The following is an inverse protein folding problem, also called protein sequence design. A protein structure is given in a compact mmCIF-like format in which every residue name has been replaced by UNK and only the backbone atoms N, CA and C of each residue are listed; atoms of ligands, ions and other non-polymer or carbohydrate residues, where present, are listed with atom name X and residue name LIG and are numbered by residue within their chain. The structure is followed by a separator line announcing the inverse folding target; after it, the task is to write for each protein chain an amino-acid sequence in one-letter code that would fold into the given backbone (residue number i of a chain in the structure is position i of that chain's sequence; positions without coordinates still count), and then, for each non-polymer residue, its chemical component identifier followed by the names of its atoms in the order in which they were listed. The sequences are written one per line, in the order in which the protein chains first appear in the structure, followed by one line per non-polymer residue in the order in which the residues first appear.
data_IF_232926680919
#
_entry.id   IF_232926680919
#
_cell.length_a   1.000
_cell.length_b   1.000
_cell.length_c   1.000
_cell.angle_alpha   90.00
_cell.angle_beta   90.00
_cell.angle_gamma   90.00
#
_symmetry.space_group_name_H-M   'P 1'
#
loop_
_entity.id
_entity.type
_entity.pdbx_description
1 polymer ?
#
# COMPACT_ATOMS: atom_id res chain seq x y z
N UNK A 1 1.22 17.50 0.86
CA UNK A 1 -0.02 16.65 0.36
C UNK A 1 0.63 15.61 -0.69
N UNK A 2 1.09 15.48 -1.06
CA UNK A 2 1.76 14.63 -2.17
C UNK A 2 2.31 13.81 -1.71
N UNK A 3 3.51 14.55 -0.52
CA UNK A 3 4.61 13.14 0.17
C UNK A 3 3.30 13.10 1.53
N UNK A 4 2.46 13.11 1.91
CA UNK A 4 2.33 12.79 2.99
C UNK A 4 1.12 11.41 2.63
N UNK A 5 0.80 11.31 1.04
CA UNK A 5 0.10 10.62 0.65
C UNK A 5 1.60 9.40 0.26
N UNK A 6 2.24 9.67 -0.29
CA UNK A 6 3.23 8.70 -0.48
C UNK A 6 4.33 8.16 0.88
N UNK A 7 3.93 9.18 1.99
CA UNK A 7 4.69 8.33 3.00
C UNK A 7 3.51 7.67 3.51
N UNK A 8 2.17 7.84 3.71
CA UNK A 8 1.34 6.39 4.20
C UNK A 8 1.30 5.14 3.28
N UNK A 9 1.36 5.43 1.60
CA UNK A 9 1.79 4.31 0.85
C UNK A 9 3.04 3.27 1.43
N UNK A 10 4.08 4.01 1.21
CA UNK A 10 5.76 3.68 2.27
C UNK A 10 5.27 2.38 3.15
N UNK A 11 4.26 3.18 4.36
CA UNK A 11 4.31 2.83 5.44
C UNK A 11 3.25 1.21 5.14
N UNK A 12 2.18 1.32 4.60
CA UNK A 12 1.56 0.83 3.94
C UNK A 12 2.37 -0.65 3.56
N UNK A 13 2.76 -0.29 2.44
CA UNK A 13 4.08 -1.49 1.62
C UNK A 13 5.14 -2.42 2.73
N UNK A 14 5.65 -1.37 4.05
CA UNK A 14 6.24 -1.70 4.85
C UNK A 14 5.79 -2.84 6.00
N UNK A 15 4.40 -2.73 6.17
CA UNK A 15 3.51 -3.41 6.75
C UNK A 15 3.35 -4.88 6.06
N UNK A 16 3.09 -4.67 4.64
CA UNK A 16 2.82 -5.74 3.46
C UNK A 16 3.78 -6.38 2.94
N UNK A 17 4.95 -5.94 3.33
CA UNK A 17 6.30 -6.54 3.07
C UNK A 17 6.85 -7.54 4.06
N UNK A 18 6.74 -7.46 5.60
CA UNK A 18 7.04 -7.92 6.57
C UNK A 18 5.98 -9.03 6.73
N UNK A 19 4.39 -8.56 6.60
CA UNK A 19 3.44 -10.17 6.60
C UNK A 19 3.15 -10.83 5.27
N UNK A 20 3.07 -10.13 4.14
CA UNK A 20 2.79 -11.05 2.89
C UNK A 20 3.39 -12.13 2.57
N UNK A 21 5.16 -12.32 2.94
CA UNK A 21 5.47 -13.77 2.99
C UNK A 21 5.49 -14.37 3.84
N UNK A 22 4.27 -14.42 4.89
CA UNK A 22 4.08 -15.30 5.93
C UNK A 22 2.78 -15.72 5.73
N UNK A 23 1.84 -15.04 4.95
CA UNK A 23 0.55 -15.30 4.55
C UNK A 23 0.22 -17.19 4.05
N UNK A 24 -1.10 -17.39 3.98
CA UNK A 24 -1.52 -18.25 3.39
C UNK A 24 -1.05 -18.46 2.13
N UNK A 25 -1.18 -19.42 1.26
CA UNK A 25 -1.10 -19.73 0.12
C UNK A 25 -1.91 -19.09 -0.94
N UNK A 26 -3.17 -19.04 -0.16
CA UNK A 26 -4.69 -18.28 -1.10
C UNK A 26 -3.96 -16.73 -0.90
N UNK A 27 -3.63 -15.90 -0.35
CA UNK A 27 -3.18 -14.34 -0.65
C UNK A 27 -1.79 -14.70 -1.63
N UNK A 28 -1.08 -15.70 -1.31
CA UNK A 28 0.56 -15.42 -2.08
C UNK A 28 -0.03 -16.13 -3.69
N UNK A 29 -1.16 -16.46 -4.24
CA UNK A 29 -1.48 -16.65 -5.76
C UNK A 29 -1.75 -15.56 -6.14
N UNK A 30 -2.25 -14.65 -5.35
CA UNK A 30 -2.34 -13.27 -6.04
C UNK A 30 -0.92 -12.27 -6.46
N UNK A 31 0.09 -13.06 -5.96
CA UNK A 31 1.34 -12.69 -5.98
C UNK A 31 2.12 -13.29 -7.52
N UNK A 32 2.67 -12.69 -8.10
CA UNK A 32 3.79 -12.53 -9.03
C UNK A 32 4.60 -13.25 -9.07
N UNK A 33 5.06 -14.64 -9.32
CA UNK A 33 6.61 -14.99 -9.41
C UNK A 33 7.53 -13.67 -10.03
N UNK A 34 8.57 -13.19 -9.70
CA UNK A 34 9.88 -12.59 -9.38
C UNK A 34 10.07 -12.77 -10.72
N UNK A 35 9.93 -11.67 -11.74
CA UNK A 35 10.84 -12.12 -13.49
C UNK A 35 9.74 -12.40 -14.54
N UNK A 36 8.49 -12.75 -13.70
CA UNK A 36 7.71 -13.24 -14.86
C UNK A 36 7.01 -12.50 -15.76
N UNK A 37 5.96 -11.65 -15.42
CA UNK A 37 5.26 -10.45 -15.36
C UNK A 37 5.91 -8.91 -15.37
N UNK A 38 5.83 -8.08 -16.57
CA UNK A 38 6.36 -7.04 -16.28
C UNK A 38 5.02 -5.77 -15.76
N UNK A 39 3.73 -6.47 -15.95
CA UNK A 39 2.07 -6.16 -15.81
C UNK A 39 2.05 -6.33 -14.61
N UNK A 40 2.64 -7.06 -13.47
CA UNK A 40 2.43 -7.19 -11.82
C UNK A 40 0.86 -8.27 -11.49
N UNK A 41 0.64 -8.77 -12.62
CA UNK A 41 -0.39 -9.76 -12.93
C UNK A 41 -0.29 -11.42 -12.55
N UNK A 42 -1.07 -11.45 -11.50
CA UNK A 42 -1.12 -13.23 -11.09
C UNK A 42 -0.91 -13.97 -12.07
N UNK A 43 0.12 -14.83 -12.48
CA UNK A 43 -0.34 -15.99 -13.28
C UNK A 43 -0.11 -17.72 -13.24
N UNK A 44 -0.54 -18.59 -13.61
CA UNK A 44 0.12 -20.05 -13.54
C UNK A 44 1.07 -20.10 -14.19
N UNK A 45 2.42 -20.30 -13.69
CA UNK A 45 3.64 -20.93 -14.62
C UNK A 45 4.00 -22.47 -14.20
N UNK A 46 4.77 -22.50 -15.00
CA UNK A 46 5.25 -24.39 -15.05
C UNK A 46 6.88 -23.72 -14.34
N UNK A 47 7.02 -25.30 -13.60
CA UNK A 47 8.09 -25.55 -12.78
C UNK A 47 8.73 -25.30 -13.70
N UNK A 48 9.08 -25.24 -14.70
CA UNK A 48 10.73 -24.85 -15.53
C UNK A 48 11.05 -23.10 -15.22
N UNK A 49 10.41 -22.18 -14.71
CA UNK A 49 10.48 -21.09 -14.53
C UNK A 49 11.40 -21.55 -13.34
N UNK A 50 11.47 -21.57 -12.47
CA UNK A 50 11.71 -21.76 -11.06
C UNK A 50 13.71 -22.16 -11.29
N UNK A 51 14.39 -22.16 -12.83
CA UNK A 51 15.42 -22.70 -13.50
C UNK A 51 16.12 -21.46 -12.85
N UNK A 52 15.67 -20.07 -12.83
CA UNK A 52 16.26 -18.95 -13.25
C UNK A 52 17.08 -18.68 -11.78
N UNK A 53 15.88 -18.94 -10.84
CA UNK A 53 16.14 -19.26 -8.90
C UNK A 53 16.49 -20.08 -8.50
N UNK A 54 17.54 -20.74 -9.03
CA UNK A 54 18.35 -22.13 -8.70
C UNK A 54 19.44 -21.39 -7.86
N UNK A 55 19.27 -22.28 -6.05
CA UNK A 55 20.62 -21.31 -5.76
C UNK A 55 19.56 -21.30 -4.47
N UNK A 56 18.88 -20.26 -4.74
CA UNK A 56 17.47 -19.43 -3.35
C UNK A 56 16.61 -20.50 -2.93
N UNK A 57 16.70 -20.41 -1.75
CA UNK A 57 15.76 -20.97 -0.61
C UNK A 57 14.43 -20.02 -0.82
N UNK A 58 13.59 -21.28 -0.77
CA UNK A 58 11.83 -20.70 -1.04
C UNK A 58 11.53 -19.87 -0.25
N UNK A 59 12.01 -19.21 0.66
CA UNK A 59 11.16 -18.20 1.72
C UNK A 59 12.24 -16.82 1.35
N UNK A 60 13.22 -17.01 0.75
CA UNK A 60 13.90 -16.20 0.03
C UNK A 60 13.38 -15.58 -1.27
N UNK A 61 12.90 -16.41 -2.13
CA UNK A 61 12.23 -16.46 -3.36
C UNK A 61 10.59 -15.51 -3.61
N UNK A 62 10.00 -16.35 -2.00
CA UNK A 62 8.67 -15.37 -2.01
C UNK A 62 8.85 -13.98 -1.16
N UNK A 63 9.88 -13.80 -0.39
CA UNK A 63 10.08 -12.33 -0.08
C UNK A 63 10.33 -11.58 -1.42
N UNK A 64 11.25 -11.78 -2.19
CA UNK A 64 11.51 -10.92 -3.30
C UNK A 64 10.43 -10.74 -4.38
N UNK A 65 9.61 -11.68 -4.30
CA UNK A 65 8.77 -11.90 -5.44
C UNK A 65 7.56 -10.53 -4.41
N UNK A 66 7.21 -10.91 -3.41
CA UNK A 66 6.42 -10.26 -2.62
C UNK A 66 7.01 -8.58 -2.44
N UNK A 67 8.27 -8.27 -2.35
CA UNK A 67 8.38 -6.98 -2.40
C UNK A 67 8.74 -6.31 -4.57
N UNK A 68 9.14 -7.53 -4.77
CA UNK A 68 8.81 -6.66 -6.38
C UNK A 68 7.39 -6.62 -6.83
N UNK A 69 6.31 -7.18 -6.24
CA UNK A 69 4.84 -7.04 -6.54
C UNK A 69 4.52 -5.69 -5.85
N UNK A 70 4.78 -5.24 -4.50
CA UNK A 70 4.80 -4.78 -3.90
C UNK A 70 5.80 -3.05 -4.20
N UNK A 71 6.51 -2.79 -4.75
CA UNK A 71 7.59 -1.90 -5.39
C UNK A 71 6.39 -1.36 -6.17
N UNK A 72 5.55 -1.79 -7.20
CA UNK A 72 4.63 -1.23 -8.55
C UNK A 72 3.30 -1.48 -7.59
N UNK A 73 3.02 -1.54 -6.68
CA UNK A 73 1.52 -1.38 -6.08
C UNK A 73 1.59 0.18 -5.41
N UNK A 74 0.08 0.25 -6.04
CA UNK A 74 0.12 1.80 -5.32
C UNK A 74 -1.60 1.58 -4.49
N UNK A 75 -1.95 2.53 -3.71
CA UNK A 75 -2.86 2.43 -3.00
C UNK A 75 -3.70 3.89 -3.37
N UNK A 76 -4.75 3.79 -4.51
CA UNK A 76 -5.38 4.99 -4.87
C UNK A 76 -6.54 5.16 -4.01
N UNK A 77 -7.05 4.46 -3.11
CA UNK A 77 -8.61 4.58 -2.68
C UNK A 77 -8.13 3.90 -1.04
N UNK A 78 -9.04 4.24 -0.42
CA UNK A 78 -9.46 3.59 1.00
C UNK A 78 -9.34 2.27 1.09
N UNK A 79 -10.23 2.38 0.21
CA UNK A 79 -10.40 0.34 -0.42
C UNK A 79 -9.20 -0.69 -0.58
N UNK A 80 -8.51 0.09 -1.45
CA UNK A 80 -7.11 -0.22 -1.99
C UNK A 80 -6.02 -0.37 -0.14
N UNK A 81 -5.74 0.56 0.41
CA UNK A 81 -5.41 0.44 1.66
C UNK A 81 -5.65 -0.72 2.75
N UNK A 82 -7.51 -0.45 2.93
CA UNK A 82 -8.55 -1.54 3.77
C UNK A 82 -8.09 -2.94 3.06
N UNK A 83 -7.91 -3.14 2.09
CA UNK A 83 -7.71 -4.57 1.44
C UNK A 83 -6.29 -5.15 1.64
N UNK A 84 -5.13 -3.91 1.14
CA UNK A 84 -3.99 -4.33 2.11
C UNK A 84 -3.76 -4.86 3.16
N UNK A 85 -4.37 -3.90 3.88
CA UNK A 85 -4.23 -4.10 5.23
C UNK A 85 -4.93 -5.23 5.85
N UNK A 86 -6.15 -5.81 5.57
CA UNK A 86 -6.82 -7.02 5.54
C UNK A 86 -5.92 -8.46 5.16
N UNK A 87 -5.43 -8.43 3.70
CA UNK A 87 -4.65 -9.38 2.91
C UNK A 87 -2.75 -9.71 4.13
N UNK A 88 -3.28 -8.99 5.26
CA UNK A 88 -1.80 -9.12 5.96
C UNK A 88 -2.25 -9.93 7.41
N UNK A 89 -3.59 -9.91 7.70
CA UNK A 89 -4.52 -10.25 8.35
C UNK A 89 -4.63 -9.65 9.97
N UNK A 90 -4.69 -8.39 9.10
CA UNK A 90 -4.66 -7.22 10.12
C UNK A 90 -6.65 -6.35 9.94
N UNK A 91 -6.75 -5.97 11.04
CA UNK A 91 -8.24 -5.04 10.86
C UNK A 91 -7.58 -3.45 10.81
N UNK A 92 -8.99 -3.35 10.39
CA UNK A 92 -9.23 -1.54 9.76
C UNK A 92 -9.59 -0.89 10.70
N UNK A 93 -10.85 -1.47 11.37
CA UNK A 93 -11.99 -0.94 12.50
C UNK A 93 -10.95 0.54 12.75
N UNK A 94 -9.93 0.20 13.27
CA UNK A 94 -9.53 1.53 14.22
C UNK A 94 -8.97 2.84 13.46
N UNK A 95 -8.81 2.44 12.08
CA UNK A 95 -8.54 3.37 10.87
C UNK A 95 -9.65 3.66 9.96
N UNK A 96 -11.43 3.23 9.88
CA UNK A 96 -12.44 3.40 9.36
C UNK A 96 -12.41 4.56 9.50
N UNK A 97 -12.59 4.97 10.40
CA UNK A 97 -13.17 6.95 10.98
C UNK A 97 -12.43 7.61 10.17
N UNK A 98 -11.02 7.69 9.90
CA UNK A 98 -10.03 8.48 9.30
C UNK A 98 -10.18 8.21 7.67
N UNK A 99 -10.79 7.42 7.12
CA UNK A 99 -11.07 6.99 5.76
C UNK A 99 -11.89 8.27 4.64
N UNK A 100 -12.38 9.11 5.59
CA UNK A 100 -13.03 10.47 4.90
C UNK A 100 -12.00 11.28 4.76
N UNK A 101 -11.01 11.59 5.31
CA UNK A 101 -10.01 12.31 4.91
C UNK A 101 -9.00 12.13 4.28
N UNK A 102 -8.72 10.45 4.24
CA UNK A 102 -7.53 9.88 3.35
C UNK A 102 -8.35 10.07 1.99
N UNK A 103 -9.50 9.71 1.73
CA UNK A 103 -10.15 9.92 0.78
C UNK A 103 -9.58 11.11 0.03
N UNK A 104 -9.92 12.24 0.83
CA UNK A 104 -9.60 13.80 0.09
C UNK A 104 -8.41 14.41 -0.10
N UNK A 105 -7.65 13.93 1.14
CA UNK A 105 -5.89 13.88 0.31
C UNK A 105 -5.85 13.31 -0.32
N UNK A 106 -6.09 11.86 -1.15
CA UNK A 106 -6.03 10.77 -2.38
C UNK A 106 -6.67 11.58 -3.47
N UNK A 107 -7.80 12.03 -3.67
CA UNK A 107 -8.55 12.92 -4.44
C UNK A 107 -7.51 14.30 -4.83
N UNK A 108 -6.77 14.46 -3.96
CA UNK A 108 -6.25 15.58 -4.47
C UNK A 108 -4.99 15.89 -4.67
N UNK A 109 -4.64 14.82 -4.36
CA UNK A 109 -3.18 13.94 -5.03
C UNK A 109 -3.52 13.93 -6.31
N UNK A 110 -4.57 13.41 -6.88
CA UNK A 110 -4.81 13.09 -8.21
C UNK A 110 -4.77 14.31 -8.76
N UNK A 111 -5.73 15.25 -8.39
CA UNK A 111 -5.88 16.76 -8.93
C UNK A 111 -4.61 17.06 -9.44
N UNK A 112 -3.25 17.40 -8.24
CA UNK A 112 -2.14 17.82 -8.37
C UNK A 112 -1.44 16.82 -9.73
N UNK A 113 -1.30 16.20 -9.53
CA UNK A 113 -0.48 14.97 -10.49
C UNK A 113 -1.11 15.21 -11.64
N UNK A 114 -2.28 14.39 -12.44
CA UNK A 114 -3.19 14.44 -13.36
C UNK A 114 -3.44 15.20 -14.06
N UNK A 115 -3.75 16.77 -13.39
CA UNK A 115 -4.59 18.14 -13.80
C UNK A 115 -3.71 19.04 -13.48
N UNK A 116 -2.23 19.06 -13.22
CA UNK A 116 -1.24 20.44 -12.73
C UNK A 116 -1.79 21.22 -11.80
N UNK A 117 -3.17 20.68 -10.96
CA UNK A 117 -3.71 21.47 -9.74
C UNK A 117 -4.22 23.02 -10.51
N UNK A 118 -4.73 22.43 -12.00
CA UNK A 118 -5.83 23.20 -12.12
C UNK A 118 -7.18 23.93 -11.92
N UNK A 119 -7.62 24.81 -11.41
CA UNK A 119 -8.85 25.09 -10.78
C UNK A 119 -9.88 25.17 -11.83
N UNK A 120 -11.36 24.41 -12.27
CA UNK A 120 -12.09 24.59 -12.88
C UNK A 120 -12.73 25.88 -13.44
N UNK A 121 -12.39 26.72 -12.66
CA UNK A 121 -12.80 28.40 -13.01
C UNK A 121 -12.04 28.96 -14.07
N UNK A 122 -12.27 28.35 -15.59
CA UNK A 122 -11.47 28.87 -17.04
C UNK A 122 -12.18 30.76 -17.37
N UNK A 123 -11.08 31.33 -17.09
CA UNK A 123 -11.63 32.53 -17.69
C UNK A 123 -10.29 32.76 -18.94
N UNK A 124 -10.62 33.51 -20.16
CA UNK A 124 -9.41 33.23 -21.12
C UNK A 124 -7.81 34.05 -20.13
N UNK A 125 -6.73 33.54 -20.29
CA UNK A 125 -5.68 33.69 -19.94
C UNK A 125 -5.26 33.66 -18.50
N UNK A 126 -6.21 32.73 -17.07
CA UNK A 126 -5.64 32.70 -15.97
C UNK A 126 -6.41 31.78 -15.04
N UNK A 127 -5.04 30.38 -15.78
CA UNK A 127 -5.04 29.21 -14.59
C UNK A 127 -4.42 29.30 -13.70
N UNK A 128 -5.14 29.23 -12.49
CA UNK A 128 -4.91 29.36 -11.22
C UNK A 128 -5.27 27.79 -10.78
N UNK A 129 -3.76 27.61 -9.61
CA UNK A 129 -3.82 26.68 -8.82
C UNK A 129 -5.42 26.43 -8.13
N UNK A 130 -5.52 25.32 -7.73
CA UNK A 130 -6.70 25.31 -6.63
C UNK A 130 -6.20 25.43 -5.31
N UNK A 131 -7.10 26.75 -4.70
CA UNK A 131 -6.72 27.09 -3.32
C UNK A 131 -6.50 25.98 -2.36
N UNK A 132 -6.04 25.76 -1.48
CA UNK A 132 -5.21 24.95 -0.61
C UNK A 132 -5.06 25.64 0.56
N UNK A 133 -5.88 25.15 2.01
CA UNK A 133 -6.05 26.23 3.35
C UNK A 133 -4.97 25.42 4.06
N UNK A 134 -3.84 25.86 5.04
CA UNK A 134 -2.91 25.21 5.55
C UNK A 134 -3.67 24.08 6.97
N UNK A 135 -4.80 24.40 7.02
CA UNK A 135 -6.11 23.82 7.64
C UNK A 135 -5.98 22.42 6.97
N UNK A 136 -6.54 22.28 6.11
CA UNK A 136 -6.72 21.27 5.31
C UNK A 136 -5.51 19.93 5.27
N UNK A 137 -4.51 20.77 5.34
CA UNK A 137 -3.12 20.09 4.76
C UNK A 137 -2.93 19.43 6.39
N UNK A 138 -2.99 20.34 7.40
CA UNK A 138 -2.94 19.99 8.68
C UNK A 138 -3.95 19.00 8.92
N UNK A 139 -5.27 18.49 8.98
CA UNK A 139 -6.15 17.86 9.00
C UNK A 139 -5.68 16.61 8.60
N UNK A 140 -5.42 16.41 6.92
CA UNK A 140 -4.72 15.42 6.50
C UNK A 140 -3.34 14.70 6.92
N UNK A 141 -2.21 15.41 7.32
CA UNK A 141 -1.18 14.71 8.32
C UNK A 141 -1.78 14.39 9.93
N UNK A 142 -2.83 15.09 10.00
CA UNK A 142 -2.95 14.54 11.45
C UNK A 142 -3.97 12.91 11.47
N UNK A 143 -4.25 12.90 10.23
CA UNK A 143 -5.01 11.69 9.89
C UNK A 143 -4.02 10.49 9.33
N UNK A 144 -3.28 10.81 9.07
CA UNK A 144 -2.01 9.92 8.05
C UNK A 144 -1.53 9.33 9.36
N UNK A 145 -0.80 10.57 10.30
CA UNK A 145 -0.70 10.20 11.48
C UNK A 145 -1.38 9.40 12.60
N UNK A 146 -2.30 9.27 12.24
CA UNK A 146 -3.52 8.98 13.69
C UNK A 146 -3.79 7.43 12.82
N UNK A 147 -3.37 7.12 11.72
CA UNK A 147 -3.43 5.76 11.07
C UNK A 147 -2.60 5.08 11.21
N UNK A 148 -0.65 5.60 11.45
CA UNK A 148 0.10 4.93 12.17
C UNK A 148 -0.05 4.53 13.08
N UNK A 149 -0.34 5.15 14.27
CA UNK A 149 -1.11 4.76 15.49
C UNK A 149 -1.69 3.78 15.67
N UNK A 150 -3.13 3.75 15.04
CA UNK A 150 -4.50 2.78 14.75
C UNK A 150 -3.70 1.85 14.04
N UNK A 151 -2.82 1.58 13.97
CA UNK A 151 -2.11 -0.15 12.89
C UNK A 151 -0.97 -0.24 13.87
N UNK A 152 -0.37 0.47 14.91
CA UNK A 152 0.80 0.06 15.81
C UNK A 152 0.43 -1.22 16.80
N UNK A 153 -0.50 -1.23 17.47
CA UNK A 153 -1.59 -1.91 18.05
C UNK A 153 -1.31 -3.50 17.79
N UNK A 154 -2.27 -3.05 16.39
CA UNK A 154 -2.42 -4.68 15.45
C UNK A 154 -1.35 -5.08 14.91
N UNK A 155 -0.56 -4.46 14.73
CA UNK A 155 0.95 -5.13 14.52
C UNK A 155 1.63 -5.59 15.18
N UNK A 156 1.85 -4.54 16.39
CA UNK A 156 2.55 -5.67 17.51
C UNK A 156 2.06 -7.12 17.80
N UNK A 157 0.97 -6.83 17.95
CA UNK A 157 -0.25 -8.22 18.51
C UNK A 157 -0.14 -9.54 17.18
N UNK A 158 -0.09 -9.01 15.91
CA UNK A 158 0.00 -10.06 14.91
C UNK A 158 1.38 -9.93 14.44
N UNK A 159 2.72 -9.70 14.85
CA UNK A 159 3.66 -10.30 15.00
C UNK A 159 4.22 -11.26 16.06
N UNK A 160 3.46 -10.73 17.26
CA UNK A 160 3.84 -11.95 18.47
C UNK A 160 2.97 -13.49 17.98
N UNK A 161 1.92 -13.85 16.93
CA UNK A 161 1.01 -15.00 16.76
C UNK A 161 2.04 -15.29 15.89
N UNK A 162 2.76 -14.46 14.72
CA UNK A 162 3.35 -15.34 13.80
C UNK A 162 4.98 -15.81 14.26
N UNK A 163 5.58 -15.24 15.49
CA UNK A 163 6.41 -15.79 15.89
C UNK A 163 6.33 -16.88 17.17
N UNK A 164 4.62 -17.13 17.51
CA UNK A 164 4.05 -17.93 18.37
C UNK A 164 4.32 -18.99 17.61
N UNK A 165 3.70 -19.18 16.27
CA UNK A 165 3.66 -20.36 15.31
C UNK A 165 5.04 -21.10 14.49
N UNK A 166 5.64 -20.14 14.44
CA UNK A 166 6.87 -20.60 14.26
C UNK A 166 8.08 -21.59 15.12
N UNK A 167 7.87 -21.54 16.42
CA UNK A 167 8.35 -22.07 17.50
C UNK A 167 8.11 -23.48 17.71
N UNK A 168 7.00 -23.75 16.61
CA UNK A 168 7.12 -25.40 16.95
C UNK A 168 7.30 -26.46 15.46
#
# INVERSE_FOLDING_TARGET
MVFAHATLEDFIRSICAYFLPQADGSVLDDIPLVGLTSAGRPEKFLLGRLAAHRGKPVDELIRISVRTYLDRSTFNSTQDIAAAIKRCGLDVWTIEKLFPRLDQLTKRRHQIVHRADKSRKSGAGKQHAESLSPVDVKIWLGAVRDVFRGLWGNVLVRQKELHSQSSV
#
